data_IF_591047790799
#
_entry.id   IF_591047790799
#
_cell.length_a   1.000
_cell.length_b   1.000
_cell.length_c   1.000
_cell.angle_alpha   90.00
_cell.angle_beta   90.00
_cell.angle_gamma   90.00
#
_symmetry.space_group_name_H-M   'P 1'
#
loop_
_entity.id
_entity.type
_entity.pdbx_description
1 polymer ?
#
# COMPACT_ATOMS: atom_id res chain seq x y z
N UNK A 1 26.36 74.34 -10.40
CA UNK A 1 25.44 74.05 -10.09
C UNK A 1 25.17 72.62 -10.86
N UNK A 2 25.93 71.71 -10.91
CA UNK A 2 25.89 70.43 -11.83
C UNK A 2 26.38 69.09 -11.49
N UNK A 3 26.44 68.90 -10.30
CA UNK A 3 26.70 67.66 -9.56
C UNK A 3 25.92 66.83 -9.26
N UNK A 4 25.10 67.81 -8.58
CA UNK A 4 23.84 67.25 -8.07
C UNK A 4 23.15 66.16 -8.79
N UNK A 5 22.36 66.57 -10.08
CA UNK A 5 21.88 65.38 -10.75
C UNK A 5 23.17 64.52 -11.11
N UNK A 6 23.78 64.53 -11.87
CA UNK A 6 24.67 63.08 -11.40
C UNK A 6 24.66 62.13 -10.47
N UNK A 7 24.27 62.74 -9.05
CA UNK A 7 24.14 61.18 -8.34
C UNK A 7 22.33 61.29 -7.91
N UNK A 8 21.75 62.41 -8.45
CA UNK A 8 20.50 61.82 -8.09
C UNK A 8 19.51 60.97 -9.33
N UNK A 9 20.32 60.90 -10.47
CA UNK A 9 19.66 60.14 -12.13
C UNK A 9 20.27 58.67 -11.28
N UNK A 10 21.58 57.96 -10.92
CA UNK A 10 21.75 56.65 -10.46
C UNK A 10 20.93 56.03 -9.44
N UNK A 11 20.81 56.89 -8.03
CA UNK A 11 20.02 56.86 -6.96
C UNK A 11 18.94 56.85 -7.34
N UNK A 12 18.03 57.53 -8.12
CA UNK A 12 16.35 57.12 -8.26
C UNK A 12 16.56 55.56 -9.40
N UNK A 13 17.52 55.24 -9.92
CA UNK A 13 17.97 54.57 -10.78
C UNK A 13 17.81 52.97 -9.70
N UNK A 14 18.42 53.44 -9.01
CA UNK A 14 18.63 52.12 -8.13
C UNK A 14 17.36 51.44 -7.34
N UNK A 15 16.83 52.96 -6.58
CA UNK A 15 15.67 52.53 -5.66
C UNK A 15 14.67 51.68 -6.75
N UNK A 16 14.58 52.42 -7.98
CA UNK A 16 13.48 51.23 -8.95
C UNK A 16 14.13 49.88 -8.94
N UNK A 17 14.98 49.98 -9.83
CA UNK A 17 15.30 48.21 -9.60
C UNK A 17 14.98 47.91 -8.13
N UNK A 18 15.54 48.06 -7.01
CA UNK A 18 15.31 47.52 -5.94
C UNK A 18 13.82 47.12 -5.28
N UNK A 19 13.28 48.38 -5.27
CA UNK A 19 11.39 48.50 -5.72
C UNK A 19 11.34 47.21 -6.25
N UNK A 20 11.68 46.92 -7.59
CA UNK A 20 11.22 46.15 -8.87
C UNK A 20 11.33 44.60 -8.35
N UNK A 21 12.71 44.62 -7.60
CA UNK A 21 13.14 43.27 -7.24
C UNK A 21 12.37 42.65 -5.83
N UNK A 22 11.93 44.06 -5.13
CA UNK A 22 11.08 43.82 -3.95
C UNK A 22 9.79 42.77 -4.49
N UNK A 23 9.09 43.62 -5.84
CA UNK A 23 7.68 43.26 -5.97
C UNK A 23 7.62 41.54 -6.48
N UNK A 24 8.87 41.92 -7.34
CA UNK A 24 9.27 40.04 -8.24
C UNK A 24 9.42 39.28 -6.81
N UNK A 25 10.34 39.16 -6.12
CA UNK A 25 10.74 38.76 -4.84
C UNK A 25 9.19 38.58 -3.97
N UNK A 26 8.78 39.55 -3.34
CA UNK A 26 7.32 39.32 -2.94
C UNK A 26 6.30 38.29 -4.30
N UNK A 27 6.20 38.34 -5.24
CA UNK A 27 5.48 37.57 -6.53
C UNK A 27 6.09 36.32 -6.18
N UNK A 28 7.43 35.82 -6.49
CA UNK A 28 7.54 34.77 -6.31
C UNK A 28 7.41 34.27 -4.60
N UNK A 29 7.42 34.55 -3.48
CA UNK A 29 7.18 34.14 -2.55
C UNK A 29 5.79 34.00 -2.57
N UNK A 30 4.87 34.62 -3.38
CA UNK A 30 3.48 34.23 -3.08
C UNK A 30 3.09 33.07 -3.78
N UNK A 31 4.02 33.10 -4.80
CA UNK A 31 4.06 31.89 -5.67
C UNK A 31 4.32 30.66 -5.61
N UNK A 32 5.74 30.70 -4.30
CA UNK A 32 6.24 29.53 -3.76
C UNK A 32 5.34 29.29 -2.71
N UNK A 33 3.95 27.78 -3.03
CA UNK A 33 3.27 27.13 -2.07
C UNK A 33 4.48 26.94 -0.77
N UNK A 34 4.18 27.92 0.39
CA UNK A 34 4.65 27.33 1.67
C UNK A 34 3.75 26.04 1.45
N UNK A 35 4.66 25.32 1.69
CA UNK A 35 4.46 23.52 1.74
C UNK A 35 3.91 24.17 3.16
N UNK A 36 2.53 23.23 3.14
CA UNK A 36 2.53 23.34 5.12
C UNK A 36 2.94 21.87 5.76
N UNK A 37 3.67 22.18 6.38
CA UNK A 37 4.37 21.53 7.56
C UNK A 37 3.19 20.23 7.85
N UNK A 38 2.55 20.70 7.65
CA UNK A 38 0.54 19.51 8.11
C UNK A 38 0.23 18.72 7.27
N UNK A 39 0.87 18.81 6.02
CA UNK A 39 0.52 18.15 4.83
C UNK A 39 1.08 16.40 5.42
N UNK A 40 2.23 15.83 6.21
CA UNK A 40 2.78 14.83 6.46
C UNK A 40 1.74 13.89 6.55
N UNK A 41 0.54 13.88 7.35
CA UNK A 41 -0.37 12.65 7.79
C UNK A 41 -1.57 12.34 7.09
N UNK A 42 -1.64 13.09 6.03
CA UNK A 42 -2.94 12.58 5.70
C UNK A 42 -2.69 11.61 3.89
N UNK A 43 -1.40 12.29 3.11
CA UNK A 43 -1.09 11.80 1.67
C UNK A 43 -1.80 10.17 1.92
N UNK A 44 -0.87 9.42 3.10
CA UNK A 44 -0.26 7.85 2.74
C UNK A 44 -1.85 7.33 3.08
N UNK A 45 -2.27 7.76 4.62
CA UNK A 45 -3.58 7.18 5.10
C UNK A 45 -4.78 6.94 3.98
N UNK A 46 -4.97 8.28 3.19
CA UNK A 46 -5.54 8.03 2.00
C UNK A 46 -5.70 7.26 1.21
N UNK A 47 -4.59 7.42 0.69
CA UNK A 47 -4.32 6.08 -0.32
C UNK A 47 -4.64 4.63 -0.05
N UNK A 48 -4.01 4.08 1.69
CA UNK A 48 -4.46 3.01 2.13
C UNK A 48 -6.08 2.68 1.72
N UNK A 49 -6.97 3.73 2.44
CA UNK A 49 -8.36 3.55 2.41
C UNK A 49 -9.22 3.63 0.95
N UNK A 50 -8.32 4.19 -0.13
CA UNK A 50 -8.65 4.28 -1.21
C UNK A 50 -8.55 2.60 -1.74
N UNK A 51 -7.64 1.81 -1.46
CA UNK A 51 -6.99 0.79 -1.80
C UNK A 51 -7.78 -0.39 -1.42
N UNK A 52 -8.04 0.21 0.01
CA UNK A 52 -8.69 -1.05 0.95
C UNK A 52 -10.33 -1.10 -0.03
N UNK A 53 -10.77 0.36 -0.04
CA UNK A 53 -12.41 0.14 -0.84
C UNK A 53 -12.28 -0.42 -2.46
N UNK A 54 -11.60 -0.25 -3.32
CA UNK A 54 -11.11 -1.01 -4.58
C UNK A 54 -11.44 -2.08 -4.86
N UNK A 55 -11.21 -2.98 -3.55
CA UNK A 55 -11.74 -4.45 -3.46
C UNK A 55 -11.25 -5.39 -4.11
N UNK A 56 -10.24 -4.98 -4.57
CA UNK A 56 -9.64 -5.52 -5.88
C UNK A 56 -8.11 -5.91 -5.24
N UNK A 57 -7.96 -5.51 -4.02
CA UNK A 57 -6.61 -5.86 -3.52
C UNK A 57 -6.83 -6.77 -2.51
N UNK A 58 -5.58 -7.72 -1.88
CA UNK A 58 -5.99 -8.61 -0.58
C UNK A 58 -4.71 -7.38 0.19
N UNK A 59 -4.04 -6.79 0.31
CA UNK A 59 -2.81 -6.40 0.67
C UNK A 59 -2.12 -5.03 0.16
N UNK A 60 -1.45 -4.85 0.86
CA UNK A 60 -0.51 -3.73 0.67
C UNK A 60 1.18 -4.22 0.71
N UNK A 61 2.09 -3.21 0.12
CA UNK A 61 3.00 -3.03 0.17
C UNK A 61 4.00 -1.67 0.03
N UNK A 62 4.99 -1.32 1.21
CA UNK A 62 5.35 -0.09 0.84
C UNK A 62 6.47 0.07 -0.18
N UNK A 63 6.38 0.72 -1.09
CA UNK A 63 7.66 0.64 -2.50
C UNK A 63 8.30 1.84 -2.28
N UNK A 64 8.28 3.17 -1.89
CA UNK A 64 8.88 4.28 -1.98
C UNK A 64 9.06 4.49 -0.22
N UNK A 65 10.23 4.17 0.04
CA UNK A 65 10.83 4.69 1.85
C UNK A 65 11.66 5.49 1.79
N UNK A 66 11.79 5.92 3.31
CA UNK A 66 11.89 6.94 3.92
C UNK A 66 13.88 6.07 4.60
N UNK A 67 14.29 6.50 4.98
CA UNK A 67 15.70 6.12 6.11
C UNK A 67 14.53 5.00 7.20
N UNK A 68 13.22 5.54 7.71
CA UNK A 68 12.85 5.04 8.88
C UNK A 68 12.14 3.83 8.34
N UNK A 69 11.15 3.67 7.13
CA UNK A 69 10.38 2.42 6.67
C UNK A 69 11.23 1.75 5.72
N UNK A 70 12.22 1.96 6.03
CA UNK A 70 13.57 0.64 4.97
C UNK A 70 13.62 -0.41 5.72
N UNK A 71 13.28 -0.84 6.60
CA UNK A 71 13.08 -2.30 7.34
C UNK A 71 11.52 -2.71 6.97
N UNK A 72 10.79 -2.39 6.31
CA UNK A 72 9.33 -2.58 6.44
C UNK A 72 9.09 -3.21 4.58
N UNK A 73 10.05 -2.21 4.20
CA UNK A 73 10.15 -2.59 2.52
C UNK A 73 10.22 -4.03 1.99
N UNK A 74 9.63 -4.37 1.07
CA UNK A 74 9.28 -5.80 0.42
C UNK A 74 8.37 -6.71 1.71
N UNK A 75 8.17 -6.35 2.49
CA UNK A 75 7.15 -6.70 3.64
C UNK A 75 5.60 -6.93 2.60
N UNK A 76 4.72 -7.89 2.60
CA UNK A 76 3.63 -8.28 2.43
C UNK A 76 2.80 -7.34 3.84
N UNK A 77 2.07 -6.78 3.86
CA UNK A 77 1.13 -6.23 4.77
C UNK A 77 -0.99 -6.30 4.47
N UNK A 78 -1.41 -7.60 5.35
CA UNK A 78 -2.97 -7.00 5.32
C UNK A 78 -3.06 -5.24 5.51
N UNK A 79 -4.26 -5.10 4.82
CA UNK A 79 -5.03 -4.26 5.46
C UNK A 79 -4.87 -3.44 6.44
N UNK A 80 -5.63 -4.80 7.93
CA UNK A 80 -5.09 -3.80 9.32
C UNK A 80 -4.02 -4.16 9.70
N UNK A 81 -2.85 -5.08 8.96
CA UNK A 81 -1.48 -5.15 10.14
C UNK A 81 -0.39 -3.97 9.35
N UNK A 82 -1.11 -3.39 8.22
CA UNK A 82 0.13 -2.69 7.71
C UNK A 82 -0.06 -1.11 8.65
N UNK A 83 1.34 -1.13 8.73
CA UNK A 83 1.85 0.55 9.41
C UNK A 83 1.70 1.63 9.15
N UNK A 84 0.75 2.59 9.91
CA UNK A 84 0.40 3.55 9.31
C UNK A 84 1.73 4.72 8.46
N UNK A 85 1.51 5.32 7.40
CA UNK A 85 2.03 6.34 6.93
C UNK A 85 1.99 7.88 7.07
N UNK A 86 3.01 8.63 7.92
CA UNK A 86 4.02 8.51 7.48
C UNK A 86 4.93 7.22 8.72
N UNK A 87 5.94 7.20 8.62
CA UNK A 87 6.21 5.91 10.14
C UNK A 87 6.76 6.65 10.98
N UNK A 88 6.79 6.09 12.26
CA UNK A 88 7.46 6.65 13.26
C UNK A 88 9.20 6.55 12.92
N UNK A 89 9.63 8.26 13.23
CA UNK A 89 10.71 8.47 13.14
C UNK A 89 11.11 9.31 11.52
N UNK A 90 10.11 9.58 11.05
CA UNK A 90 10.42 10.06 9.60
C UNK A 90 10.79 11.46 9.61
N UNK A 91 11.84 12.01 9.63
CA UNK A 91 12.51 13.42 9.73
C UNK A 91 12.12 14.06 8.79
N UNK A 92 11.71 13.59 7.58
CA UNK A 92 11.28 14.31 6.58
C UNK A 92 10.45 15.38 6.31
N UNK A 93 10.82 16.51 5.60
CA UNK A 93 9.64 17.64 5.73
C UNK A 93 8.27 17.24 5.50
N UNK A 94 8.77 16.34 4.11
CA UNK A 94 7.53 16.07 2.89
C UNK A 94 8.07 14.40 3.45
N UNK A 95 6.87 13.66 3.35
CA UNK A 95 7.15 11.97 3.07
C UNK A 95 6.88 11.43 2.08
N UNK A 96 7.20 10.94 1.38
CA UNK A 96 6.94 10.09 0.28
C UNK A 96 6.73 8.81 -0.39
N UNK A 97 6.73 8.23 1.09
CA UNK A 97 6.31 6.83 1.05
C UNK A 97 4.92 6.41 0.40
N UNK A 98 4.50 5.31 -0.16
CA UNK A 98 3.94 5.25 -0.86
C UNK A 98 2.89 3.51 -0.48
N UNK A 99 2.12 3.68 -0.70
CA UNK A 99 1.65 1.94 -0.31
C UNK A 99 1.28 1.25 -1.84
N UNK A 100 1.68 0.40 -2.11
CA UNK A 100 1.34 -0.57 -3.75
C UNK A 100 -0.07 -1.30 -3.21
N UNK A 101 -1.09 -1.82 -3.70
CA UNK A 101 -1.67 -2.80 -3.58
C UNK A 101 -1.21 -4.43 -4.20
N UNK A 102 -1.65 -5.08 -3.04
CA UNK A 102 -1.33 -6.63 -3.93
C UNK A 102 -2.27 -7.20 -4.50
N UNK A 103 -2.46 -7.16 -5.47
CA UNK A 103 -3.87 -7.83 -6.15
C UNK A 103 -3.83 -9.52 -5.83
N UNK A 104 -5.36 -10.24 -5.76
CA UNK A 104 -5.21 -11.52 -5.25
C UNK A 104 -4.64 -12.09 -6.54
N UNK A 105 -3.77 -13.30 -6.51
CA UNK A 105 -3.52 -14.32 -7.76
C UNK A 105 -5.00 -15.05 -8.31
N UNK A 106 -5.49 -15.28 -7.11
CA UNK A 106 -6.36 -16.11 -7.00
C UNK A 106 -8.06 -15.77 -7.91
N UNK A 107 -8.38 -14.36 -7.99
CA UNK A 107 -9.52 -13.98 -8.58
C UNK A 107 -9.24 -14.13 -10.15
N UNK A 108 -8.04 -13.91 -10.64
CA UNK A 108 -7.89 -14.06 -11.72
C UNK A 108 -8.30 -15.22 -12.75
N UNK A 109 -8.51 -16.76 -12.14
CA UNK A 109 -8.50 -17.60 -13.06
C UNK A 109 -9.75 -18.62 -11.74
N UNK A 110 -11.03 -18.30 -12.32
CA UNK A 110 -11.86 -19.67 -11.52
C UNK A 110 -11.28 -20.61 -11.86
N UNK A 111 -10.83 -21.74 -10.91
CA UNK A 111 -10.14 -23.15 -10.67
C UNK A 111 -11.32 -24.04 -11.64
N UNK A 112 -12.60 -23.62 -11.67
CA UNK A 112 -13.64 -24.46 -11.81
C UNK A 112 -14.57 -24.08 -13.41
N UNK A 113 -13.82 -23.20 -13.74
CA UNK A 113 -13.71 -23.10 -15.58
C UNK A 113 -13.57 -24.01 -16.13
N UNK A 114 -12.90 -24.98 -15.93
CA UNK A 114 -12.12 -26.21 -16.57
C UNK A 114 -13.41 -27.45 -16.39
N UNK A 115 -13.84 -27.35 -17.80
CA UNK A 115 -15.02 -28.56 -17.83
C UNK A 115 -14.85 -29.38 -17.49
N UNK A 116 -15.38 -29.93 -16.79
CA UNK A 116 -15.53 -31.01 -15.37
C UNK A 116 -14.98 -32.23 -16.39
N UNK A 117 -13.92 -33.48 -16.58
CA UNK A 117 -13.25 -34.21 -17.39
C UNK A 117 -14.41 -35.55 -16.81
N UNK A 118 -15.43 -35.34 -15.74
CA UNK A 118 -16.64 -36.40 -15.29
C UNK A 118 -17.73 -36.07 -15.96
N UNK A 119 -17.38 -35.16 -17.40
CA UNK A 119 -18.82 -35.23 -18.21
C UNK A 119 -19.35 -36.85 -18.85
N UNK A 120 -18.24 -37.84 -18.67
CA UNK A 120 -18.81 -38.83 -18.66
C UNK A 120 -18.37 -40.12 -17.64
N UNK A 121 -18.97 -39.91 -16.54
CA UNK A 121 -19.04 -40.67 -14.99
C UNK A 121 -19.19 -42.27 -16.16
N UNK A 122 -17.78 -42.92 -16.74
CA UNK A 122 -17.85 -44.68 -16.48
C UNK A 122 -18.78 -44.92 -15.34
N UNK A 123 -19.77 -45.34 -15.32
CA UNK A 123 -20.40 -46.04 -14.73
C UNK A 123 -20.10 -47.55 -14.89
N UNK A 124 -19.04 -48.27 -14.09
CA UNK A 124 -18.74 -49.71 -14.16
C UNK A 124 -19.61 -50.09 -13.31
N UNK A 125 -20.11 -51.30 -13.93
CA UNK A 125 -21.29 -52.02 -13.17
C UNK A 125 -21.18 -52.56 -11.83
N UNK A 126 -19.16 -52.46 -11.81
CA UNK A 126 -19.23 -53.48 -10.62
C UNK A 126 -18.18 -52.79 -9.73
N UNK A 127 -18.50 -52.23 -8.77
CA UNK A 127 -17.84 -51.77 -7.60
C UNK A 127 -16.14 -52.13 -7.84
N UNK A 128 -15.17 -52.21 -8.19
CA UNK A 128 -13.80 -52.93 -7.71
C UNK A 128 -13.09 -52.65 -6.34
N UNK A 129 -14.19 -51.98 -5.44
CA UNK A 129 -14.00 -51.55 -3.93
C UNK A 129 -14.86 -52.53 -3.07
N UNK A 130 -15.70 -53.03 -3.44
CA UNK A 130 -16.78 -54.30 -2.64
C UNK A 130 -15.51 -55.78 -2.36
N UNK A 131 -14.29 -56.18 -3.45
CA UNK A 131 -13.81 -57.13 -2.93
C UNK A 131 -12.35 -56.76 -2.19
N UNK A 132 -12.08 -56.15 -2.04
CA UNK A 132 -10.36 -55.13 -1.62
C UNK A 132 -11.28 -54.49 -0.67
N UNK A 133 -12.01 -53.92 0.61
CA UNK A 133 -11.77 -53.20 0.70
C UNK A 133 -11.08 -52.94 1.96
N UNK A 134 -9.80 -51.53 1.55
CA UNK A 134 -9.05 -50.67 2.00
C UNK A 134 -9.25 -51.24 3.79
N UNK A 135 -9.81 -51.27 4.74
CA UNK A 135 -10.39 -50.97 6.06
C UNK A 135 -11.04 -51.67 6.82
N UNK A 136 -11.20 -53.43 6.25
CA UNK A 136 -11.98 -54.26 6.67
C UNK A 136 -11.57 -54.57 7.92
N UNK A 137 -9.81 -54.34 8.11
CA UNK A 137 -8.83 -55.32 8.80
C UNK A 137 -8.42 -54.43 10.10
N UNK A 138 -8.41 -53.15 9.25
CA UNK A 138 -8.16 -51.96 10.24
C UNK A 138 -8.98 -51.36 11.05
N UNK A 139 -8.91 -51.00 12.91
CA UNK A 139 -9.80 -50.41 13.42
C UNK A 139 -9.15 -49.03 13.08
N UNK A 140 -10.43 -48.06 13.07
CA UNK A 140 -9.91 -46.31 12.60
C UNK A 140 -9.90 -46.13 13.86
N UNK A 141 -8.19 -45.42 13.58
CA UNK A 141 -7.14 -45.18 14.92
C UNK A 141 -7.70 -44.72 15.85
N UNK A 142 -8.96 -43.47 14.93
CA UNK A 142 -9.72 -42.38 15.54
C UNK A 142 -10.73 -43.20 17.01
N UNK A 143 -10.66 -44.46 16.55
CA UNK A 143 -12.16 -44.88 17.56
C UNK A 143 -11.27 -45.00 19.29
N UNK A 144 -9.95 -45.14 19.24
CA UNK A 144 -9.40 -45.89 19.86
C UNK A 144 -9.29 -44.38 21.42
N UNK A 145 -9.76 -42.95 21.10
CA UNK A 145 -9.78 -41.75 21.95
C UNK A 145 -11.06 -41.20 22.24
N UNK A 146 -12.21 -41.76 21.93
CA UNK A 146 -13.11 -41.79 21.33
C UNK A 146 -13.72 -41.85 23.10
N UNK A 147 -13.34 -42.97 23.61
CA UNK A 147 -14.08 -43.74 24.73
C UNK A 147 -13.23 -42.61 25.66
N UNK A 148 -12.45 -41.96 26.16
CA UNK A 148 -11.85 -41.11 27.07
C UNK A 148 -12.25 -40.36 27.48
N UNK A 149 -13.60 -39.77 26.82
CA UNK A 149 -14.14 -38.12 26.80
C UNK A 149 -15.32 -38.16 27.66
N UNK A 150 -16.24 -39.55 28.45
CA UNK A 150 -17.06 -40.33 28.94
C UNK A 150 -17.27 -39.75 30.57
N UNK A 151 -15.88 -39.92 31.56
CA UNK A 151 -15.72 -39.89 32.55
C UNK A 151 -15.50 -38.25 33.18
N UNK A 152 -16.42 -37.09 32.71
CA UNK A 152 -16.10 -36.21 33.98
C UNK A 152 -17.60 -35.70 34.55
#
# INVERSE_FOLDING_TARGET
MSTIDGLIAPTVMLLVLFAMLLVVSRRHRRILPKLPADRRRHAGNTTLRSLQESGRYWGVLIDSHCRATSRLVGREYSFDSAPHLPYQGCSAAVCNCSYIGLADRRSLVDRRTGQDRRGRVRVESEDRRTERPRRATEPNPWSVYGNLSADT
#
